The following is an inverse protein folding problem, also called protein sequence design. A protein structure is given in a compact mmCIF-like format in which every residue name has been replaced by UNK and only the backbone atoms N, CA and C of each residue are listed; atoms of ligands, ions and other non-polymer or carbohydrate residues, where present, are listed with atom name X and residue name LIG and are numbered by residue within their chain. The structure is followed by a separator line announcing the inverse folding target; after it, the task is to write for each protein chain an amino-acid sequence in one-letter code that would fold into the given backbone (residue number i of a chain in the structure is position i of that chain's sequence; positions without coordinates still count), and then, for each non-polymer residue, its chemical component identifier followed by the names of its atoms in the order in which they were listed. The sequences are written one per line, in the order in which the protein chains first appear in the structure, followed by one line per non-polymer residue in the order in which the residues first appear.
data_IF_619677766474
#
_entry.id   IF_619677766474
#
_cell.length_a   1.000
_cell.length_b   1.000
_cell.length_c   1.000
_cell.angle_alpha   90.00
_cell.angle_beta   90.00
_cell.angle_gamma   90.00
#
_symmetry.space_group_name_H-M   'P 1'
#
loop_
_entity.id
_entity.type
_entity.pdbx_description
1 polymer ?
#
# COMPACT_ATOMS: atom_id res chain seq x y z
N UNK A 1 -28.69 -24.78 3.32
CA UNK A 1 -28.21 -24.40 5.17
C UNK A 1 -27.10 -25.34 5.55
N UNK A 2 -26.04 -24.39 5.56
CA UNK A 2 -24.70 -25.25 5.76
C UNK A 2 -24.03 -24.43 6.86
N UNK A 3 -24.03 -24.38 8.21
CA UNK A 3 -23.44 -23.61 9.13
C UNK A 3 -22.22 -23.83 8.93
N UNK A 4 -21.07 -23.18 8.26
CA UNK A 4 -19.67 -23.35 8.52
C UNK A 4 -19.64 -22.07 10.47
N UNK A 5 -18.78 -23.83 10.87
CA UNK A 5 -18.15 -23.01 12.41
C UNK A 5 -17.35 -22.13 12.19
N UNK A 6 -18.15 -20.96 12.65
CA UNK A 6 -17.08 -19.60 12.50
C UNK A 6 -16.51 -19.58 13.94
N UNK A 7 -14.97 -19.97 14.32
CA UNK A 7 -14.18 -19.76 14.85
C UNK A 7 -13.69 -18.31 14.66
N UNK A 8 -13.53 -16.84 15.76
CA UNK A 8 -13.08 -15.77 15.96
C UNK A 8 -12.12 -15.68 16.30
N UNK A 9 -10.65 -15.75 15.46
CA UNK A 9 -9.27 -15.41 15.94
C UNK A 9 -9.21 -13.67 15.96
N UNK A 10 -9.15 -13.15 17.05
CA UNK A 10 -8.09 -11.40 17.71
C UNK A 10 -7.28 -11.59 18.11
N UNK A 11 -6.35 -10.11 17.87
CA UNK A 11 -5.67 -10.30 18.84
C UNK A 11 -6.15 -9.05 20.20
N UNK A 12 -7.29 -8.45 20.16
CA UNK A 12 -8.25 -7.59 20.26
C UNK A 12 -8.86 -8.43 21.54
N UNK A 13 -9.40 -8.56 22.89
CA UNK A 13 -10.16 -9.18 23.72
C UNK A 13 -11.59 -8.86 23.16
N UNK A 14 -12.74 -9.96 22.91
CA UNK A 14 -13.54 -9.59 22.28
C UNK A 14 -14.51 -9.03 23.34
N UNK A 15 -14.58 -9.56 24.61
CA UNK A 15 -15.22 -9.16 26.07
C UNK A 15 -14.94 -7.59 26.87
N UNK A 16 -13.43 -7.12 25.76
CA UNK A 16 -13.68 -5.73 26.17
C UNK A 16 -13.89 -4.92 25.18
N UNK A 17 -14.43 -5.35 23.53
CA UNK A 17 -15.41 -4.84 22.70
C UNK A 17 -17.05 -4.76 22.58
N UNK A 18 -17.08 -4.32 21.96
CA UNK A 18 -18.63 -4.41 21.09
C UNK A 18 -18.50 -5.63 20.63
N UNK A 19 -17.60 -6.58 20.20
CA UNK A 19 -17.95 -7.81 19.80
C UNK A 19 -18.46 -9.08 20.79
N UNK A 20 -18.58 -8.51 22.04
CA UNK A 20 -19.20 -9.07 23.55
C UNK A 20 -20.93 -9.84 23.20
N UNK A 21 -21.35 -8.61 22.59
CA UNK A 21 -22.54 -8.67 22.31
C UNK A 21 -23.13 -9.82 20.95
N UNK A 22 -21.86 -10.58 20.21
CA UNK A 22 -22.03 -11.25 19.17
C UNK A 22 -21.34 -12.96 19.19
N UNK A 23 -20.34 -12.55 20.23
CA UNK A 23 -19.38 -13.77 20.58
C UNK A 23 -20.25 -14.25 21.75
N UNK A 24 -19.88 -16.16 22.00
CA UNK A 24 -20.50 -16.65 23.28
C UNK A 24 -19.13 -16.50 24.15
N UNK A 25 -19.41 -15.38 25.00
CA UNK A 25 -18.06 -15.04 26.03
C UNK A 25 -17.45 -16.29 26.88
N UNK A 26 -18.22 -17.19 26.97
CA UNK A 26 -17.87 -18.39 28.12
C UNK A 26 -16.90 -18.98 27.27
N UNK A 27 -16.65 -19.26 25.56
CA UNK A 27 -16.10 -19.73 24.70
C UNK A 27 -14.71 -19.33 24.03
N UNK A 28 -14.59 -17.93 25.07
CA UNK A 28 -13.60 -17.25 24.39
C UNK A 28 -12.37 -17.69 25.29
N UNK A 29 -11.47 -18.40 24.74
CA UNK A 29 -10.22 -18.83 24.98
C UNK A 29 -9.05 -17.97 24.63
N UNK A 30 -7.72 -18.09 25.99
CA UNK A 30 -6.91 -16.75 25.25
C UNK A 30 -5.65 -17.74 24.99
N UNK A 31 -4.92 -17.63 24.04
CA UNK A 31 -3.77 -18.09 23.05
C UNK A 31 -2.67 -17.30 23.55
N UNK A 32 -1.18 -18.58 23.61
CA UNK A 32 -0.23 -17.52 23.71
C UNK A 32 0.19 -17.01 21.94
N UNK A 33 0.39 -15.73 22.38
CA UNK A 33 1.30 -15.23 20.23
C UNK A 33 1.95 -16.11 19.62
N UNK A 34 2.75 -16.92 20.79
CA UNK A 34 4.31 -17.56 20.16
C UNK A 34 3.44 -19.25 19.49
N UNK A 35 2.76 -19.77 19.87
CA UNK A 35 1.63 -20.75 19.64
C UNK A 35 0.80 -20.76 18.39
N UNK A 36 0.55 -19.29 18.11
CA UNK A 36 -0.28 -19.11 16.63
C UNK A 36 0.30 -18.31 16.06
N UNK A 37 1.87 -17.56 16.28
CA UNK A 37 2.10 -16.85 15.21
C UNK A 37 3.60 -18.00 14.60
N UNK A 38 4.00 -18.95 15.35
CA UNK A 38 4.73 -19.83 14.80
C UNK A 38 4.30 -21.51 15.16
N UNK A 39 3.16 -21.51 14.26
CA UNK A 39 2.65 -22.74 13.99
C UNK A 39 3.16 -23.55 13.07
N UNK A 40 3.61 -25.60 13.55
CA UNK A 40 4.11 -26.23 13.02
C UNK A 40 2.90 -26.47 11.38
N UNK A 41 1.83 -26.19 11.47
CA UNK A 41 1.21 -26.54 10.53
C UNK A 41 0.60 -25.49 9.63
N UNK A 42 0.74 -25.03 7.75
CA UNK A 42 0.71 -24.42 6.87
C UNK A 42 -0.86 -23.69 6.75
N UNK A 43 -2.13 -24.45 7.46
CA UNK A 43 -3.12 -23.84 7.59
C UNK A 43 -3.06 -22.95 9.16
N UNK A 44 -2.45 -22.91 9.64
CA UNK A 44 -2.27 -22.54 11.34
C UNK A 44 -1.65 -20.85 10.95
N UNK A 45 -0.68 -21.01 9.91
CA UNK A 45 -0.18 -19.93 9.32
C UNK A 45 -0.54 -19.09 8.81
N UNK A 46 -1.82 -19.91 7.68
CA UNK A 46 -2.70 -18.81 7.22
C UNK A 46 -3.91 -17.90 7.90
N UNK A 47 -4.10 -18.91 9.18
CA UNK A 47 -4.41 -18.10 10.04
C UNK A 47 -3.83 -16.37 10.63
N UNK A 48 -2.62 -17.00 10.94
CA UNK A 48 -1.64 -15.84 11.48
C UNK A 48 -1.81 -14.85 10.70
N UNK A 49 -1.22 -15.04 9.26
CA UNK A 49 -1.61 -13.85 7.87
C UNK A 49 -2.87 -13.49 8.13
N UNK A 50 -3.99 -14.21 8.23
CA UNK A 50 -5.37 -13.28 8.26
C UNK A 50 -5.47 -12.08 9.35
N UNK A 51 -4.93 -12.87 10.64
CA UNK A 51 -5.07 -11.43 11.48
C UNK A 51 -3.92 -10.53 11.32
N UNK A 52 -2.96 -10.74 10.70
CA UNK A 52 -1.95 -9.85 10.29
C UNK A 52 -2.65 -8.84 9.59
N UNK A 53 -3.22 -9.43 8.04
CA UNK A 53 -3.86 -8.66 7.39
C UNK A 53 -5.50 -8.08 7.77
N UNK A 54 -5.95 -8.44 8.86
CA UNK A 54 -7.06 -7.37 9.59
C UNK A 54 -6.44 -6.67 10.58
N UNK A 55 -5.64 -7.15 10.97
CA UNK A 55 -4.26 -5.78 11.90
C UNK A 55 -4.54 -4.84 10.68
N UNK A 56 -3.39 -4.70 10.24
CA UNK A 56 -2.82 -4.53 8.93
C UNK A 56 -4.28 -3.30 8.49
N UNK A 57 -5.08 -3.97 7.82
CA UNK A 57 -6.29 -3.32 7.85
C UNK A 57 -6.69 -2.32 8.41
N UNK A 58 -7.35 -2.20 9.73
CA UNK A 58 -7.54 -1.63 10.74
C UNK A 58 -6.69 -0.46 10.95
N UNK A 59 -5.34 -0.50 11.32
CA UNK A 59 -4.17 0.59 11.41
C UNK A 59 -4.26 1.41 9.73
N UNK A 60 -5.12 0.95 8.69
CA UNK A 60 -4.73 2.04 7.45
C UNK A 60 -6.20 2.32 6.77
N UNK A 61 -7.19 1.97 7.53
CA UNK A 61 -8.47 2.23 7.38
C UNK A 61 -8.93 3.47 6.83
N UNK A 62 -8.11 5.28 8.09
CA UNK A 62 -8.74 5.95 8.06
C UNK A 62 -8.17 6.86 7.13
N UNK A 63 -6.57 5.88 6.04
CA UNK A 63 -6.09 6.87 5.19
C UNK A 63 -6.00 6.24 3.72
N UNK A 64 -6.15 4.70 3.88
CA UNK A 64 -6.11 3.76 2.41
C UNK A 64 -7.29 3.19 2.28
N UNK A 65 -7.68 2.77 1.16
CA UNK A 65 -8.91 2.37 0.53
C UNK A 65 -7.99 0.88 0.07
N UNK A 66 -8.72 -0.75 0.62
CA UNK A 66 -8.22 -1.99 0.23
C UNK A 66 -9.00 -2.73 -0.93
N UNK A 67 -8.54 -2.72 -2.13
CA UNK A 67 -9.44 -3.17 -3.14
C UNK A 67 -9.38 -4.43 -3.01
N UNK A 68 -10.09 -5.21 -3.28
CA UNK A 68 -10.41 -6.60 -2.80
C UNK A 68 -9.96 -7.58 -4.40
N UNK A 69 -10.54 -7.25 -5.44
CA UNK A 69 -9.78 -7.64 -6.83
C UNK A 69 -8.68 -7.44 -7.16
N UNK A 70 -7.44 -6.87 -6.78
CA UNK A 70 -6.48 -6.64 -6.93
C UNK A 70 -5.54 -7.13 -5.83
N UNK A 71 -6.45 -7.10 -4.56
CA UNK A 71 -5.60 -7.40 -3.20
C UNK A 71 -4.40 -6.10 -2.86
N UNK A 72 -5.02 -4.96 -3.23
CA UNK A 72 -4.30 -3.42 -2.75
C UNK A 72 -4.90 -2.78 -2.19
N UNK A 73 -3.69 -2.02 -1.57
CA UNK A 73 -4.34 -0.60 -0.62
C UNK A 73 -3.97 0.50 -2.10
N UNK A 74 -4.71 1.14 -1.58
CA UNK A 74 -5.04 2.55 -2.21
C UNK A 74 -5.08 3.76 -1.55
N UNK A 75 -4.79 4.95 -2.15
CA UNK A 75 -4.95 6.30 -1.89
C UNK A 75 -6.48 6.70 -1.92
N UNK A 76 -7.10 6.97 -1.73
CA UNK A 76 -8.75 7.25 -1.77
C UNK A 76 -8.81 8.66 -2.47
N UNK A 77 -9.75 8.85 -3.34
CA UNK A 77 -10.03 10.29 -4.15
C UNK A 77 -9.95 11.22 -2.87
N UNK A 78 -9.70 12.85 -2.93
CA UNK A 78 -10.25 13.59 -2.10
C UNK A 78 -11.29 14.05 -1.95
N UNK A 79 -12.40 14.53 -1.30
CA UNK A 79 -13.74 14.68 -1.04
C UNK A 79 -14.03 15.64 -1.33
N UNK A 80 -13.30 16.80 -1.94
CA UNK A 80 -13.48 18.29 -2.25
C UNK A 80 -11.97 18.14 -3.43
N UNK A 81 -12.75 17.41 -4.64
CA UNK A 81 -11.54 17.02 -5.73
C UNK A 81 -11.04 15.93 -5.87
N UNK A 82 -10.70 15.55 -7.02
CA UNK A 82 -10.25 13.85 -7.09
C UNK A 82 -9.04 13.67 -6.69
N UNK A 83 -8.39 14.58 -7.15
CA UNK A 83 -7.00 14.61 -6.87
C UNK A 83 -6.08 15.01 -5.60
N UNK A 84 -5.15 13.74 -5.57
CA UNK A 84 -4.58 14.09 -4.43
C UNK A 84 -3.20 14.14 -4.57
N UNK A 85 -2.31 15.05 -3.36
CA UNK A 85 -0.64 15.42 -3.64
C UNK A 85 0.17 14.67 -2.22
N UNK A 86 0.89 13.96 -2.45
CA UNK A 86 1.34 13.67 -1.05
C UNK A 86 2.68 14.45 -1.01
N UNK A 87 3.13 14.91 -0.13
CA UNK A 87 4.07 15.69 0.18
C UNK A 87 5.16 14.79 1.12
N UNK A 88 6.49 14.43 1.00
CA UNK A 88 7.36 13.54 1.73
C UNK A 88 8.66 14.32 1.04
N UNK A 89 9.44 13.62 1.99
CA UNK A 89 11.27 14.01 2.19
C UNK A 89 11.47 12.69 1.27
N UNK A 90 12.41 13.50 0.15
CA UNK A 90 12.89 12.13 -0.43
C UNK A 90 14.13 11.70 0.41
N UNK A 91 15.18 11.22 -0.70
CA UNK A 91 16.50 10.70 -0.01
C UNK A 91 17.80 12.15 0.21
N UNK A 92 17.35 12.77 -0.46
CA UNK A 92 18.15 14.61 -0.89
C UNK A 92 17.19 15.13 -0.19
N UNK A 93 15.77 15.67 -0.78
CA UNK A 93 14.90 17.12 -0.49
C UNK A 93 13.38 16.40 -0.15
N UNK A 94 12.88 17.83 -0.04
CA UNK A 94 11.29 17.52 -0.26
C UNK A 94 10.67 17.31 -1.31
N UNK A 95 10.00 16.06 -1.55
CA UNK A 95 9.26 16.71 -3.16
C UNK A 95 7.74 16.02 -2.66
N UNK A 96 7.27 16.25 -3.76
CA UNK A 96 5.72 15.35 -3.50
C UNK A 96 5.61 14.46 -5.17
N UNK A 97 4.47 13.48 -4.86
CA UNK A 97 3.59 12.82 -5.43
C UNK A 97 2.16 13.13 -5.60
N UNK A 98 1.74 13.00 -6.85
CA UNK A 98 0.31 13.26 -6.95
C UNK A 98 -0.08 11.92 -6.92
N UNK A 99 -0.52 11.27 -5.51
CA UNK A 99 -1.05 9.77 -5.27
C UNK A 99 -2.22 9.31 -5.83
N UNK A 100 -2.79 10.28 -5.99
CA UNK A 100 -4.03 10.49 -6.83
C UNK A 100 -4.17 11.07 -7.97
N UNK A 101 -4.17 10.96 -9.27
CA UNK A 101 -4.07 11.47 -10.54
C UNK A 101 -5.21 11.77 -11.40
N UNK A 102 -5.83 12.35 -11.71
CA UNK A 102 -6.95 12.80 -12.64
C UNK A 102 -6.18 13.03 -14.32
N UNK A 103 -6.75 12.09 -15.02
CA UNK A 103 -6.85 11.90 -16.28
C UNK A 103 -7.92 12.61 -17.25
N UNK A 104 -7.79 13.42 -17.56
CA UNK A 104 -9.36 13.97 -18.73
C UNK A 104 -9.14 13.39 -20.06
N UNK A 105 -10.35 13.74 -20.48
CA UNK A 105 -10.54 13.44 -22.18
C UNK A 105 -10.00 14.75 -22.40
N UNK A 106 -9.33 13.96 -23.44
CA UNK A 106 -8.50 14.96 -24.91
C UNK A 106 -9.35 15.59 -25.43
N UNK A 107 -10.57 15.20 -26.14
CA UNK A 107 -11.50 16.05 -26.79
C UNK A 107 -12.24 16.74 -25.58
N UNK A 108 -13.15 16.84 -24.81
CA UNK A 108 -13.35 17.25 -23.23
C UNK A 108 -12.96 17.09 -22.16
N UNK A 109 -12.28 18.40 -21.99
CA UNK A 109 -11.70 18.47 -20.45
C UNK A 109 -12.91 18.57 -19.43
N UNK A 110 -13.73 18.59 -19.34
CA UNK A 110 -14.88 18.59 -18.42
C UNK A 110 -15.02 16.96 -18.19
N UNK A 111 -15.02 16.14 -18.98
CA UNK A 111 -14.79 14.56 -18.42
C UNK A 111 -13.48 13.99 -18.02
N UNK A 112 -13.91 12.85 -16.86
CA UNK A 112 -12.35 12.51 -16.40
C UNK A 112 -12.84 11.11 -17.77
N UNK A 113 -11.58 10.59 -18.19
CA UNK A 113 -11.00 9.63 -19.09
C UNK A 113 -10.98 8.59 -18.07
N UNK A 114 -10.23 8.51 -16.93
CA UNK A 114 -9.79 7.89 -15.33
C UNK A 114 -9.12 8.14 -14.32
N UNK A 115 -9.39 7.87 -13.29
CA UNK A 115 -8.12 8.55 -11.90
C UNK A 115 -7.08 7.44 -11.80
N UNK A 116 -5.97 7.58 -11.79
CA UNK A 116 -4.91 7.09 -10.88
C UNK A 116 -4.88 7.12 -9.80
N UNK A 117 -4.58 5.58 -8.73
CA UNK A 117 -4.46 5.86 -7.88
C UNK A 117 -2.74 4.64 -7.08
N UNK A 118 -2.14 6.07 -6.94
CA UNK A 118 -0.82 4.63 -6.08
C UNK A 118 -1.03 3.72 -5.15
N UNK A 119 -0.89 2.36 -5.29
CA UNK A 119 -1.73 1.17 -4.52
C UNK A 119 -0.02 0.56 -4.12
N UNK A 120 -0.14 -0.34 -3.47
CA UNK A 120 0.75 -1.12 -2.96
C UNK A 120 -0.02 -2.78 -2.77
N UNK A 121 0.26 -3.82 -3.07
CA UNK A 121 0.13 -4.99 -2.87
C UNK A 121 1.28 -5.56 -1.11
N UNK A 122 0.15 -5.77 -0.15
CA UNK A 122 0.93 -6.37 0.82
C UNK A 122 0.99 -7.50 0.64
N UNK A 123 2.32 -8.26 1.33
CA UNK A 123 2.28 -9.68 1.29
C UNK A 123 2.71 -9.77 2.79
N UNK A 124 2.75 -10.90 3.66
CA UNK A 124 3.38 -11.47 4.79
C UNK A 124 4.23 -12.35 4.64
N UNK A 125 5.31 -12.25 5.25
CA UNK A 125 6.22 -13.12 5.15
C UNK A 125 7.01 -13.73 6.57
N UNK A 126 7.10 -15.65 6.82
CA UNK A 126 7.78 -15.51 7.77
C UNK A 126 9.04 -16.22 7.32
N UNK A 127 9.98 -15.54 8.10
CA UNK A 127 11.49 -15.73 7.81
C UNK A 127 12.25 -16.37 9.30
N UNK A 128 12.65 -17.77 9.62
CA UNK A 128 12.72 -18.34 10.77
C UNK A 128 11.75 -17.58 11.78
N UNK A 129 12.00 -17.39 13.11
CA UNK A 129 11.19 -16.45 13.99
C UNK A 129 10.91 -15.14 14.06
N UNK A 130 11.07 -14.39 12.74
CA UNK A 130 10.24 -12.98 12.31
C UNK A 130 9.45 -12.92 11.30
N UNK A 131 8.64 -12.55 11.70
CA UNK A 131 7.11 -12.05 10.56
C UNK A 131 7.92 -10.58 9.91
N UNK A 132 7.68 -10.24 8.18
CA UNK A 132 8.04 -9.38 7.58
C UNK A 132 7.02 -9.17 6.33
N UNK A 133 6.64 -7.88 6.20
CA UNK A 133 5.54 -7.17 5.89
C UNK A 133 6.23 -6.88 4.46
N UNK A 134 5.99 -7.49 3.12
CA UNK A 134 6.75 -6.98 1.98
C UNK A 134 5.46 -5.68 1.22
N UNK A 135 6.13 -4.89 0.89
CA UNK A 135 5.45 -3.64 0.53
C UNK A 135 5.71 -3.94 -1.03
N UNK A 136 4.49 -4.22 -2.51
CA UNK A 136 4.74 -3.64 -3.64
C UNK A 136 4.14 -2.79 -4.23
N UNK A 137 4.79 -1.88 -4.55
CA UNK A 137 4.10 -0.92 -5.47
C UNK A 137 3.17 -0.80 -6.83
N UNK A 138 2.14 -1.14 -6.67
CA UNK A 138 1.67 -0.88 -7.94
C UNK A 138 0.82 0.57 -7.79
N UNK A 139 -0.48 -0.03 -8.78
CA UNK A 139 -1.93 1.20 -9.42
C UNK A 139 -3.05 0.54 -9.17
N UNK A 140 -4.02 1.54 -8.38
CA UNK A 140 -5.13 0.97 -9.10
C UNK A 140 -5.67 2.03 -9.94
N UNK A 141 -6.83 1.69 -10.55
CA UNK A 141 -7.53 2.54 -11.57
C UNK A 141 -8.71 2.97 -11.62
N UNK A 142 -9.57 3.68 -11.36
CA UNK A 142 -10.66 3.97 -11.25
C UNK A 142 -11.64 4.99 -12.31
N UNK A 143 -12.74 5.09 -12.53
CA UNK A 143 -13.23 5.95 -13.90
C UNK A 143 -14.16 7.17 -13.41
N UNK A 144 -14.21 7.50 -11.86
CA UNK A 144 -14.73 8.63 -10.88
C UNK A 144 -13.76 8.84 -10.01
N UNK A 145 -12.88 8.09 -9.77
CA UNK A 145 -12.11 8.15 -8.25
C UNK A 145 -13.04 7.06 -7.25
N UNK A 146 -13.93 6.63 -7.35
CA UNK A 146 -14.21 5.39 -6.53
C UNK A 146 -14.19 4.10 -7.22
N UNK A 147 -14.72 3.93 -8.69
CA UNK A 147 -15.59 2.89 -9.26
C UNK A 147 -14.62 2.32 -9.82
N UNK A 148 -14.36 1.11 -9.88
CA UNK A 148 -13.35 0.24 -10.75
C UNK A 148 -13.18 0.82 -12.25
N UNK A 149 -12.34 0.98 -12.91
CA UNK A 149 -12.33 1.07 -14.03
C UNK A 149 -12.46 -0.12 -15.13
N UNK A 150 -12.62 -0.24 -16.32
CA UNK A 150 -13.00 -0.86 -16.84
C UNK A 150 -11.98 -1.65 -17.49
N UNK A 151 -10.93 -0.71 -18.12
CA UNK A 151 -9.53 -1.14 -19.06
C UNK A 151 -8.38 -0.72 -17.68
N UNK A 152 -8.66 -1.29 -16.52
CA UNK A 152 -7.80 -1.09 -15.72
C UNK A 152 -6.35 -2.11 -15.53
N UNK A 153 -6.58 -3.30 -16.63
CA UNK A 153 -5.40 -4.14 -16.44
C UNK A 153 -4.82 -3.78 -17.46
N UNK A 154 -5.24 -2.99 -18.69
CA UNK A 154 -4.26 -2.39 -19.45
C UNK A 154 -3.73 -1.36 -19.31
N UNK A 155 -4.54 -0.48 -18.54
CA UNK A 155 -3.48 0.96 -17.71
C UNK A 155 -2.59 0.28 -17.34
N UNK A 156 -2.83 -0.60 -16.47
CA UNK A 156 -1.58 -0.78 -14.99
C UNK A 156 -0.32 -1.50 -16.32
N UNK A 157 -0.53 -2.68 -17.39
CA UNK A 157 0.43 -3.04 -17.81
C UNK A 157 1.18 -1.79 -18.57
N UNK A 158 0.54 -0.74 -19.52
CA UNK A 158 1.28 0.34 -20.20
C UNK A 158 2.20 0.80 -18.90
N UNK A 159 1.30 1.14 -17.65
CA UNK A 159 1.75 2.15 -17.08
C UNK A 159 3.76 1.55 -16.40
N UNK A 160 3.32 0.13 -15.74
CA UNK A 160 4.78 -0.65 -15.09
C UNK A 160 5.54 -0.66 -16.48
N UNK A 161 5.24 -0.94 -17.93
CA UNK A 161 6.54 -1.11 -18.75
C UNK A 161 7.12 0.76 -19.02
N UNK A 162 6.65 1.76 -18.81
CA UNK A 162 7.14 3.51 -18.83
C UNK A 162 7.76 3.36 -17.16
N UNK A 163 7.38 2.72 -16.49
CA UNK A 163 8.28 2.99 -14.86
C UNK A 163 9.77 2.88 -15.18
N UNK A 164 10.66 3.50 -15.09
CA UNK A 164 11.93 3.71 -15.05
C UNK A 164 12.52 3.48 -12.85
N UNK A 165 13.21 3.13 -12.98
CA UNK A 165 13.94 2.46 -11.74
C UNK A 165 13.63 4.03 -10.40
N UNK A 166 14.14 5.06 -10.68
CA UNK A 166 14.33 5.89 -10.24
C UNK A 166 12.73 6.14 -9.96
N UNK A 167 11.83 6.35 -10.82
CA UNK A 167 10.50 5.96 -10.27
C UNK A 167 10.21 5.28 -9.18
N UNK A 168 10.32 3.78 -9.38
CA UNK A 168 9.88 2.99 -8.52
C UNK A 168 10.79 3.22 -7.22
N UNK A 169 12.05 3.86 -7.24
CA UNK A 169 12.80 4.35 -5.88
C UNK A 169 11.82 5.48 -5.29
N UNK A 170 11.25 6.24 -5.99
CA UNK A 170 10.62 7.44 -5.35
C UNK A 170 9.72 6.74 -5.07
N UNK A 171 8.45 5.83 -5.81
CA UNK A 171 7.42 4.97 -5.08
C UNK A 171 7.76 4.93 -3.68
N UNK A 172 8.87 3.33 -3.49
CA UNK A 172 9.31 3.33 -2.38
C UNK A 172 9.41 4.24 -1.09
N UNK A 173 10.40 5.30 -1.14
CA UNK A 173 10.10 6.02 -0.02
C UNK A 173 9.37 6.47 0.36
N UNK A 174 8.35 6.94 -1.00
CA UNK A 174 6.51 7.86 -0.53
C UNK A 174 6.17 6.56 0.27
N UNK A 175 6.01 5.63 0.40
CA UNK A 175 5.46 4.66 0.98
C UNK A 175 6.37 4.42 2.58
N UNK A 176 7.50 3.86 2.27
CA UNK A 176 8.17 4.42 3.70
C UNK A 176 7.71 4.93 4.79
N UNK A 177 7.59 6.37 4.01
CA UNK A 177 7.43 7.97 4.81
C UNK A 177 6.30 7.84 5.19
N UNK A 178 4.98 7.46 4.41
CA UNK A 178 3.86 7.34 4.58
C UNK A 178 3.67 6.05 6.06
N UNK A 179 3.72 4.89 5.46
CA UNK A 179 3.59 3.81 6.72
C UNK A 179 4.33 4.26 7.73
N UNK A 180 5.32 4.86 7.82
CA UNK A 180 6.03 4.65 9.18
C UNK A 180 6.03 5.74 9.82
N UNK A 181 5.00 6.52 8.89
CA UNK A 181 4.44 8.12 10.11
C UNK A 181 5.21 9.14 9.85
N UNK A 182 6.59 9.25 9.13
CA UNK A 182 7.68 9.74 8.91
C UNK A 182 7.28 11.16 8.13
N UNK A 183 6.83 12.52 9.06
CA UNK A 183 6.27 13.93 8.18
C UNK A 183 7.68 14.27 7.84
N UNK A 184 7.15 15.49 6.69
CA UNK A 184 8.34 16.26 6.52
C UNK A 184 8.37 16.92 7.64
N UNK A 185 8.03 17.72 8.19
CA UNK A 185 7.88 18.69 9.17
C UNK A 185 7.70 18.17 10.59
N UNK A 186 8.14 17.98 11.71
CA UNK A 186 7.82 17.95 12.89
C UNK A 186 6.51 18.54 13.26
N UNK A 187 5.49 17.60 13.65
CA UNK A 187 3.97 18.18 14.34
C UNK A 187 4.27 19.38 15.46
N UNK A 188 4.08 19.97 15.56
CA UNK A 188 4.08 21.24 16.32
C UNK A 188 2.68 21.69 17.25
N UNK A 189 2.40 21.96 18.49
CA UNK A 189 1.63 22.15 18.77
C UNK A 189 1.12 23.77 18.79
N UNK A 190 0.36 23.99 18.99
CA UNK A 190 -0.24 25.59 18.93
C UNK A 190 0.49 26.82 19.27
N UNK A 191 1.47 26.39 20.06
CA UNK A 191 2.41 27.11 20.49
C UNK A 191 4.09 26.72 19.92
N UNK A 192 3.75 26.12 18.90
CA UNK A 192 5.37 25.69 18.09
C UNK A 192 6.38 24.53 18.56
N UNK A 193 5.69 24.00 19.84
CA UNK A 193 6.39 23.23 20.36
C UNK A 193 6.30 21.77 19.55
N UNK A 194 7.56 20.93 19.52
CA UNK A 194 7.29 19.78 18.28
C UNK A 194 7.10 19.14 19.25
N UNK A 195 5.24 18.28 19.16
CA UNK A 195 4.90 16.78 19.23
C UNK A 195 5.60 16.22 18.79
N UNK A 196 5.94 14.90 20.27
CA UNK A 196 6.27 14.26 19.65
C UNK A 196 5.85 13.35 18.61
N UNK A 197 6.51 12.53 17.77
CA UNK A 197 6.39 11.97 16.32
C UNK A 197 5.52 10.69 16.38
N UNK A 198 4.29 10.86 16.19
CA UNK A 198 3.43 9.66 16.12
C UNK A 198 4.10 8.58 15.27
N UNK A 199 4.58 7.38 15.39
CA UNK A 199 4.65 6.63 15.50
C UNK A 199 3.94 6.10 14.08
N UNK A 200 4.42 5.96 12.71
CA UNK A 200 3.12 5.37 12.09
C UNK A 200 2.75 4.19 12.41
N UNK A 201 2.16 3.76 11.72
CA UNK A 201 0.99 2.27 12.00
C UNK A 201 1.65 0.92 11.60
N UNK A 202 3.33 1.24 11.03
CA UNK A 202 4.68 0.40 11.00
C UNK A 202 5.67 0.53 11.52
N UNK A 203 6.50 -0.05 11.58
CA UNK A 203 7.73 0.17 11.54
C UNK A 203 8.30 -0.32 11.07
N UNK A 204 9.34 0.18 9.97
CA UNK A 204 10.41 -0.56 8.92
C UNK A 204 11.84 -0.88 9.67
N UNK A 205 12.30 -1.54 9.97
CA UNK A 205 13.61 -1.95 9.88
C UNK A 205 14.62 -0.76 9.34
N UNK A 206 15.78 -0.49 9.84
CA UNK A 206 16.50 0.09 9.02
C UNK A 206 16.96 -0.45 7.31
N UNK A 207 16.74 0.33 6.40
CA UNK A 207 17.01 0.01 5.50
C UNK A 207 18.79 -0.26 5.38
N UNK A 208 18.90 -1.33 5.44
CA UNK A 208 20.10 -2.03 5.17
C UNK A 208 20.97 -1.74 3.66
N UNK A 209 21.89 -0.45 3.84
CA UNK A 209 22.37 -0.73 2.29
C UNK A 209 23.56 -1.95 1.97
N UNK A 210 22.98 -3.09 1.36
CA UNK A 210 23.97 -3.98 0.74
C UNK A 210 24.80 -3.38 -0.07
N UNK A 211 26.28 -3.89 0.35
CA UNK A 211 26.86 -3.19 0.24
C UNK A 211 27.43 -4.05 -0.83
N UNK A 212 27.71 -3.59 -2.22
CA UNK A 212 27.87 -4.91 -3.82
C UNK A 212 29.36 -4.26 -3.90
N UNK A 213 30.15 -5.46 -4.15
CA UNK A 213 31.48 -4.63 -4.87
C UNK A 213 31.28 -4.12 -6.46
N UNK A 214 30.03 -4.41 -6.89
CA UNK A 214 29.74 -3.15 -8.17
C UNK A 214 28.71 -2.71 -7.85
N UNK A 215 28.65 -1.51 -8.45
CA UNK A 215 27.82 -0.59 -8.54
C UNK A 215 26.46 -1.11 -9.47
N UNK A 216 25.22 -1.27 -9.34
CA UNK A 216 24.47 -1.34 -10.87
C UNK A 216 24.71 -0.12 -11.82
N UNK A 217 25.00 -1.16 -13.30
CA UNK A 217 25.33 0.07 -13.92
C UNK A 217 24.46 0.45 -14.53
N UNK A 218 24.06 1.73 -13.72
CA UNK A 218 22.72 2.61 -14.02
C UNK A 218 22.90 2.63 -15.74
N UNK A 219 23.91 3.34 -15.70
CA UNK A 219 24.08 4.11 -17.26
C UNK A 219 23.57 3.25 -18.62
N UNK A 220 24.43 1.70 -18.58
CA UNK A 220 24.13 0.76 -19.46
C UNK A 220 22.67 0.18 -19.33
N UNK A 221 21.84 0.40 -18.03
CA UNK A 221 20.57 -0.35 -18.21
C UNK A 221 19.36 1.12 -18.83
N UNK A 222 19.88 2.38 -18.66
CA UNK A 222 19.04 3.57 -19.06
C UNK A 222 19.10 3.05 -20.95
N UNK A 223 20.03 2.77 -21.54
CA UNK A 223 20.24 1.92 -22.82
C UNK A 223 18.73 1.70 -23.59
N UNK A 224 18.11 2.13 -24.31
CA UNK A 224 16.98 1.20 -25.04
C UNK A 224 17.92 0.72 -25.82
N UNK A 225 17.20 -0.87 -25.92
CA UNK A 225 17.06 -1.41 -27.27
C UNK A 225 17.12 -0.74 -28.44
N UNK A 226 18.18 -0.20 -29.56
CA UNK A 226 17.81 0.13 -30.59
C UNK A 226 16.28 -0.53 -31.44
N UNK A 227 16.29 -1.84 -31.53
CA UNK A 227 15.66 -2.79 -31.82
C UNK A 227 14.10 -2.55 -31.08
N UNK A 228 13.97 -1.83 -29.95
CA UNK A 228 12.36 -1.16 -29.23
C UNK A 228 11.76 -0.27 -30.07
N UNK A 229 12.70 0.40 -30.76
CA UNK A 229 11.93 1.59 -31.59
C UNK A 229 10.77 1.05 -32.46
N UNK A 230 9.73 0.50 -32.56
CA UNK A 230 8.42 0.23 -33.37
C UNK A 230 7.30 0.32 -32.67
N UNK A 231 7.09 1.19 -31.34
CA UNK A 231 5.59 1.61 -31.15
C UNK A 231 5.40 2.52 -30.55
N UNK A 232 5.81 3.63 -31.09
CA UNK A 232 6.06 5.30 -30.39
C UNK A 232 4.68 5.88 -32.02
N UNK A 233 3.82 6.03 -31.46
CA UNK A 233 2.57 7.16 -32.09
C UNK A 233 1.58 6.44 -32.39
N UNK A 234 0.50 6.19 -31.42
CA UNK A 234 -0.94 6.17 -31.24
C UNK A 234 -1.34 7.27 -30.72
N UNK A 235 -2.04 8.30 -30.47
CA UNK A 235 -2.61 9.06 -29.25
C UNK A 235 -3.58 8.33 -28.69
N UNK A 236 -3.50 8.97 -27.60
CA UNK A 236 -4.35 8.83 -26.85
C UNK A 236 -5.51 9.28 -27.35
N UNK A 237 -6.54 8.66 -27.92
CA UNK A 237 -7.60 8.33 -28.94
C UNK A 237 -8.33 7.26 -28.68
N UNK A 238 -9.21 7.01 -27.64
CA UNK A 238 -10.11 6.44 -27.73
C UNK A 238 -11.16 6.59 -26.58
#
# INVERSE_FOLDING_TARGET
MGAACGTLISFADPRATVLKNIVDIDTVEEERIDAIAFPDDEADEHQFIGLLGRALRTQLDSSLVFDKDQGAYHFPAAPEGIGVTYAYRSLKQATSAEVVKVYKNTKDDTKINYVRHHAFVPRFWRLGDNWYLSVTPTFVFTRDGVRPDRYAADRLTKKKKLEKNQAILGQFVMWRRFLCGESIEPAIDLFGTPLPSEQGSIRLCPVDAIQSPRSVPERQWRVRDPASASTDQEELSV
#
